data_IF_854718861755
#
_entry.id   IF_854718861755
#
_cell.length_a   1.000
_cell.length_b   1.000
_cell.length_c   1.000
_cell.angle_alpha   90.00
_cell.angle_beta   90.00
_cell.angle_gamma   90.00
#
_symmetry.space_group_name_H-M   'P 1'
#
loop_
_entity.id
_entity.type
_entity.pdbx_description
1 polymer ?
#
# COMPACT_ATOMS: atom_id res chain seq x y z
N UNK A 1 -35.61 -102.69 41.61
CA UNK A 1 -35.88 -101.20 41.90
C UNK A 1 -34.48 -100.17 41.06
N UNK A 2 -35.02 -99.35 40.37
CA UNK A 2 -34.12 -98.10 40.57
C UNK A 2 -32.84 -98.46 39.46
N UNK A 3 -32.79 -98.44 38.17
CA UNK A 3 -31.73 -97.50 36.81
C UNK A 3 -33.06 -97.55 36.01
N UNK A 4 -31.77 -96.17 35.21
CA UNK A 4 -33.06 -95.65 34.30
C UNK A 4 -33.95 -94.28 34.72
N UNK A 5 -32.84 -93.23 35.01
CA UNK A 5 -33.53 -91.51 34.59
C UNK A 5 -32.77 -90.61 34.45
N UNK A 6 -31.05 -90.57 35.01
CA UNK A 6 -30.32 -89.40 35.11
C UNK A 6 -29.28 -89.17 34.07
N UNK A 7 -29.60 -88.96 32.64
CA UNK A 7 -29.19 -88.78 31.29
C UNK A 7 -29.89 -87.47 30.47
N UNK A 8 -31.01 -86.82 30.55
CA UNK A 8 -31.50 -86.24 30.13
C UNK A 8 -31.76 -84.67 30.17
N UNK A 9 -31.42 -84.20 31.59
CA UNK A 9 -31.92 -82.73 32.22
C UNK A 9 -30.43 -82.05 31.65
N UNK A 10 -29.63 -82.18 31.29
CA UNK A 10 -28.27 -81.42 31.13
C UNK A 10 -28.09 -80.94 29.57
N UNK A 11 -28.51 -82.03 28.72
CA UNK A 11 -28.52 -81.65 26.95
C UNK A 11 -29.63 -80.78 26.94
N UNK A 12 -30.65 -80.68 27.50
CA UNK A 12 -31.64 -79.94 26.55
C UNK A 12 -31.37 -78.60 27.43
N UNK A 13 -31.22 -78.55 28.38
CA UNK A 13 -31.30 -76.80 28.85
C UNK A 13 -29.86 -75.90 27.74
N UNK A 14 -28.31 -76.95 27.30
CA UNK A 14 -27.51 -76.48 26.64
C UNK A 14 -28.00 -76.50 25.31
N UNK A 15 -28.72 -77.27 24.82
CA UNK A 15 -29.37 -76.97 23.68
C UNK A 15 -30.32 -75.71 23.27
N UNK A 16 -31.05 -75.54 24.35
CA UNK A 16 -31.76 -74.26 24.41
C UNK A 16 -31.75 -72.85 24.70
N UNK A 17 -30.57 -73.12 25.66
CA UNK A 17 -29.46 -71.75 25.40
C UNK A 17 -28.61 -71.53 24.21
N UNK A 18 -28.28 -72.96 23.85
CA UNK A 18 -27.47 -72.79 22.18
C UNK A 18 -28.07 -71.93 20.89
N UNK A 19 -29.75 -72.58 20.86
CA UNK A 19 -30.84 -71.95 20.45
C UNK A 19 -30.93 -70.65 20.78
N UNK A 20 -31.18 -69.82 21.63
CA UNK A 20 -31.24 -68.59 21.97
C UNK A 20 -29.94 -67.99 21.87
N UNK A 21 -28.96 -67.99 21.92
CA UNK A 21 -27.63 -67.65 21.68
C UNK A 21 -27.70 -67.36 20.52
N UNK A 22 -27.62 -68.49 19.55
CA UNK A 22 -28.13 -68.19 18.10
C UNK A 22 -29.13 -67.32 16.94
N UNK A 23 -30.19 -67.20 18.11
CA UNK A 23 -31.41 -66.25 17.72
C UNK A 23 -31.07 -64.61 17.89
N UNK A 24 -29.63 -64.90 18.97
CA UNK A 24 -29.44 -63.68 19.29
C UNK A 24 -28.16 -62.86 18.90
N UNK A 25 -27.07 -63.59 18.32
CA UNK A 25 -26.52 -63.48 17.39
C UNK A 25 -26.57 -63.09 15.69
N UNK A 26 -28.07 -64.09 15.16
CA UNK A 26 -28.55 -64.06 14.06
C UNK A 26 -29.30 -62.27 14.67
N UNK A 27 -30.18 -62.08 15.47
CA UNK A 27 -30.94 -60.48 15.85
C UNK A 27 -29.51 -59.37 15.65
N UNK A 28 -28.47 -59.52 16.35
CA UNK A 28 -27.10 -58.57 16.54
C UNK A 28 -26.67 -58.66 14.94
N UNK A 29 -26.25 -59.71 14.34
CA UNK A 29 -26.19 -59.51 13.00
C UNK A 29 -27.29 -58.83 12.12
N UNK A 30 -28.32 -58.54 11.96
CA UNK A 30 -29.63 -58.09 11.86
C UNK A 30 -29.44 -56.59 11.89
N UNK A 31 -29.07 -56.18 13.28
CA UNK A 31 -29.26 -55.05 13.90
C UNK A 31 -27.83 -54.38 13.04
N UNK A 32 -26.67 -55.16 13.14
CA UNK A 32 -25.38 -54.51 12.58
C UNK A 32 -25.74 -54.29 10.95
N UNK A 33 -26.65 -55.10 10.33
CA UNK A 33 -26.76 -55.13 9.16
C UNK A 33 -27.47 -53.57 9.03
N UNK A 34 -28.16 -53.17 9.68
CA UNK A 34 -29.64 -52.21 9.59
C UNK A 34 -28.65 -51.03 9.99
N UNK A 35 -27.72 -50.89 11.10
CA UNK A 35 -26.89 -49.92 11.93
C UNK A 35 -25.85 -49.63 10.08
N UNK A 36 -25.36 -50.34 9.84
CA UNK A 36 -24.26 -49.72 8.43
C UNK A 36 -24.80 -49.20 7.55
N UNK A 37 -26.19 -49.90 7.11
CA UNK A 37 -27.36 -49.34 6.32
C UNK A 37 -27.16 -47.65 6.32
N UNK A 38 -28.19 -47.35 7.90
CA UNK A 38 -28.07 -46.06 7.75
C UNK A 38 -27.22 -45.46 8.16
N UNK A 39 -25.98 -45.74 8.57
CA UNK A 39 -24.46 -45.01 8.67
C UNK A 39 -24.23 -44.49 6.99
N UNK A 40 -24.43 -45.63 6.02
CA UNK A 40 -24.25 -45.31 4.56
C UNK A 40 -25.44 -44.10 4.23
N UNK A 41 -26.49 -44.50 4.73
CA UNK A 41 -27.48 -43.67 4.36
C UNK A 41 -27.31 -41.84 5.07
N UNK A 42 -26.73 -41.96 6.44
CA UNK A 42 -26.41 -40.80 6.34
C UNK A 42 -25.26 -40.28 6.49
N UNK A 43 -24.27 -40.91 5.68
CA UNK A 43 -22.88 -39.93 5.04
C UNK A 43 -23.36 -39.73 4.33
N UNK A 44 -24.58 -40.44 2.79
CA UNK A 44 -24.61 -39.86 1.55
C UNK A 44 -25.70 -38.66 1.93
N UNK A 45 -26.10 -38.56 2.90
CA UNK A 45 -27.02 -37.17 3.41
C UNK A 45 -26.07 -36.04 3.46
N UNK A 46 -25.10 -36.31 4.40
CA UNK A 46 -23.75 -35.65 4.79
C UNK A 46 -23.40 -34.85 3.64
N UNK A 47 -22.56 -35.75 2.44
CA UNK A 47 -22.03 -35.48 1.43
C UNK A 47 -23.11 -34.36 0.58
N UNK A 48 -24.11 -34.96 0.52
CA UNK A 48 -25.25 -33.90 -0.28
C UNK A 48 -25.57 -32.81 0.40
N UNK A 49 -25.61 -32.87 1.73
CA UNK A 49 -25.70 -31.44 2.55
C UNK A 49 -24.59 -30.23 2.50
N UNK A 50 -23.14 -30.89 2.46
CA UNK A 50 -22.12 -30.45 1.65
C UNK A 50 -21.93 -29.78 0.46
N UNK A 51 -22.22 -30.55 -0.50
CA UNK A 51 -22.36 -29.56 -1.57
C UNK A 51 -23.48 -29.08 -1.85
N UNK A 52 -24.88 -29.08 -1.38
CA UNK A 52 -25.67 -28.16 -1.27
C UNK A 52 -25.27 -26.93 -0.44
N UNK A 53 -24.18 -26.84 0.45
CA UNK A 53 -23.79 -25.85 1.23
C UNK A 53 -23.07 -24.96 0.56
N UNK A 54 -21.95 -25.56 -0.19
CA UNK A 54 -20.95 -24.62 -1.40
C UNK A 54 -21.34 -24.24 -2.55
N UNK A 55 -22.16 -25.27 -2.86
CA UNK A 55 -23.64 -24.48 -3.49
C UNK A 55 -24.41 -23.32 -3.78
N UNK A 56 -24.74 -23.07 -2.26
CA UNK A 56 -25.32 -21.92 -1.74
C UNK A 56 -24.41 -20.79 -1.71
N UNK A 57 -23.19 -21.33 -1.04
CA UNK A 57 -22.11 -20.05 -0.87
C UNK A 57 -22.01 -19.19 -2.43
N UNK A 58 -21.46 -20.25 -2.96
CA UNK A 58 -21.07 -19.69 -4.60
C UNK A 58 -22.00 -19.23 -5.60
N UNK A 59 -23.40 -19.67 -5.12
CA UNK A 59 -24.75 -18.64 -5.49
C UNK A 59 -25.03 -17.69 -4.96
N UNK A 60 -24.44 -17.20 -3.33
CA UNK A 60 -24.23 -15.95 -3.05
C UNK A 60 -23.25 -14.95 -3.00
N UNK A 61 -22.11 -15.66 -3.33
CA UNK A 61 -20.97 -14.69 -4.04
C UNK A 61 -21.29 -14.16 -5.45
N UNK A 62 -22.06 -15.00 -6.48
CA UNK A 62 -22.32 -14.60 -7.53
C UNK A 62 -23.57 -13.75 -7.43
N UNK A 63 -24.60 -13.90 -6.30
CA UNK A 63 -25.54 -12.87 -6.38
C UNK A 63 -24.65 -11.26 -5.50
N UNK A 64 -23.87 -11.81 -4.86
CA UNK A 64 -22.94 -10.59 -4.17
C UNK A 64 -22.48 -9.58 -5.28
N UNK A 65 -21.90 -10.55 -6.07
CA UNK A 65 -21.40 -9.70 -7.38
C UNK A 65 -22.12 -8.85 -8.63
N UNK A 66 -22.98 -10.17 -8.82
CA UNK A 66 -24.30 -9.07 -9.17
C UNK A 66 -24.81 -7.97 -9.12
N UNK A 67 -25.21 -7.94 -7.56
CA UNK A 67 -25.71 -6.91 -6.94
C UNK A 67 -25.01 -5.66 -6.96
N UNK A 68 -23.07 -5.24 -7.05
CA UNK A 68 -22.60 -4.59 -6.98
C UNK A 68 -22.25 -4.45 -8.35
N UNK A 69 -22.45 -4.80 -9.60
CA UNK A 69 -22.49 -4.71 -11.10
C UNK A 69 -23.81 -3.78 -11.16
N UNK A 70 -25.15 -4.28 -10.67
CA UNK A 70 -26.41 -3.53 -11.04
C UNK A 70 -26.30 -1.97 -10.40
N UNK A 71 -25.57 -1.79 -9.15
CA UNK A 71 -25.24 -0.46 -8.49
C UNK A 71 -24.42 0.11 -9.46
N UNK A 72 -23.37 -0.29 -9.95
CA UNK A 72 -22.34 0.68 -11.32
C UNK A 72 -23.42 0.79 -12.16
N UNK A 73 -24.00 -0.01 -12.39
CA UNK A 73 -25.14 0.66 -14.22
C UNK A 73 -25.73 1.58 -13.60
N UNK A 74 -26.10 1.35 -12.38
CA UNK A 74 -27.75 2.35 -11.95
C UNK A 74 -26.96 4.01 -11.53
N UNK A 75 -25.45 4.01 -11.43
CA UNK A 75 -24.78 4.97 -11.12
C UNK A 75 -24.43 5.53 -12.95
N UNK A 76 -23.99 5.14 -13.29
CA UNK A 76 -23.56 5.51 -15.05
C UNK A 76 -25.28 5.84 -15.61
N UNK A 77 -26.21 5.19 -15.28
CA UNK A 77 -27.41 5.10 -15.63
C UNK A 77 -27.73 6.82 -15.43
N UNK A 78 -27.50 7.09 -14.01
CA UNK A 78 -28.03 8.69 -13.59
C UNK A 78 -26.93 9.82 -13.89
N UNK A 79 -25.73 9.41 -14.45
CA UNK A 79 -24.77 10.09 -14.81
C UNK A 79 -25.06 10.78 -16.53
N UNK A 80 -25.56 9.31 -17.17
CA UNK A 80 -25.95 9.55 -18.65
C UNK A 80 -27.39 10.71 -18.48
N UNK A 81 -28.32 10.43 -17.73
CA UNK A 81 -29.56 11.02 -17.40
C UNK A 81 -29.08 12.28 -17.50
N UNK A 82 -28.41 12.90 -16.46
CA UNK A 82 -27.83 14.53 -16.15
C UNK A 82 -27.49 15.14 -17.26
N UNK A 83 -26.74 14.19 -17.58
CA UNK A 83 -25.82 14.91 -19.30
C UNK A 83 -27.05 15.02 -20.44
N UNK A 84 -28.05 14.22 -20.29
CA UNK A 84 -28.97 14.30 -21.60
C UNK A 84 -29.93 15.53 -20.72
N UNK A 85 -30.05 15.20 -19.82
CA UNK A 85 -30.96 17.03 -19.26
C UNK A 85 -30.45 18.20 -19.46
N UNK A 86 -29.04 18.01 -19.41
CA UNK A 86 -27.86 19.07 -19.87
C UNK A 86 -28.24 19.91 -21.01
N UNK A 87 -27.87 18.92 -21.68
CA UNK A 87 -27.99 18.82 -23.34
C UNK A 87 -29.47 19.11 -23.37
N UNK A 88 -30.24 18.85 -23.17
CA UNK A 88 -31.60 19.21 -23.28
C UNK A 88 -32.37 20.28 -23.01
N UNK A 89 -31.44 21.27 -22.16
CA UNK A 89 -31.72 22.21 -21.86
C UNK A 89 -30.89 23.43 -22.63
N UNK A 90 -29.85 22.73 -22.74
CA UNK A 90 -28.86 23.40 -24.34
C UNK A 90 -29.50 23.86 -25.48
N UNK A 91 -30.36 22.88 -25.96
CA UNK A 91 -31.40 22.72 -27.19
C UNK A 91 -32.26 23.38 -27.07
N UNK A 92 -32.73 23.42 -25.68
CA UNK A 92 -34.02 24.21 -25.70
C UNK A 92 -33.94 25.65 -25.64
N UNK A 93 -32.88 25.55 -24.70
CA UNK A 93 -32.25 27.65 -25.07
C UNK A 93 -32.31 27.85 -26.63
N UNK A 94 -31.38 27.01 -27.14
CA UNK A 94 -31.11 27.42 -29.11
C UNK A 94 -32.72 27.43 -29.37
N UNK A 95 -33.29 26.23 -29.74
CA UNK A 95 -34.35 26.83 -30.14
C UNK A 95 -35.26 28.09 -29.55
N UNK A 96 -35.52 28.42 -28.33
CA UNK A 96 -35.78 29.86 -28.11
C UNK A 96 -35.18 30.82 -28.82
N UNK A 97 -33.85 30.79 -28.90
CA UNK A 97 -32.80 32.32 -29.97
C UNK A 97 -33.58 32.00 -31.21
N UNK A 98 -33.81 30.86 -32.06
CA UNK A 98 -34.63 30.40 -33.26
C UNK A 98 -35.76 30.80 -33.46
N UNK A 99 -36.27 30.88 -32.44
CA UNK A 99 -38.03 30.99 -32.83
C UNK A 99 -38.31 32.85 -32.98
N UNK A 100 -37.00 33.37 -32.51
CA UNK A 100 -37.12 34.91 -33.16
C UNK A 100 -37.31 34.96 -34.35
N UNK A 101 -38.26 35.39 -35.14
CA UNK A 101 -38.13 36.03 -36.33
C UNK A 101 -37.15 36.60 -37.14
N UNK A 102 -36.39 35.44 -38.07
CA UNK A 102 -34.73 35.71 -38.42
C UNK A 102 -35.44 36.73 -40.05
N UNK A 103 -35.50 37.71 -40.27
CA UNK A 103 -35.83 38.20 -41.52
C UNK A 103 -34.10 37.98 -42.09
N UNK A 104 -34.55 37.01 -43.07
CA UNK A 104 -33.56 36.88 -43.89
C UNK A 104 -33.65 37.70 -45.11
N UNK A 105 -32.40 39.13 -45.05
CA UNK A 105 -32.10 40.03 -46.08
C UNK A 105 -31.67 39.39 -47.13
N UNK A 106 -31.68 39.66 -48.46
CA UNK A 106 -31.11 39.24 -49.36
C UNK A 106 -29.92 39.07 -49.27
N UNK A 107 -29.35 40.44 -48.60
CA UNK A 107 -27.94 40.71 -48.70
C UNK A 107 -28.18 40.69 -46.95
N UNK A 108 -27.59 39.76 -46.50
CA UNK A 108 -27.46 39.48 -44.53
C UNK A 108 -26.19 39.88 -44.67
N UNK A 109 -26.23 41.73 -43.85
CA UNK A 109 -24.90 41.74 -43.51
C UNK A 109 -23.76 41.10 -42.48
N UNK A 110 -24.48 40.59 -41.76
CA UNK A 110 -23.65 39.40 -40.77
C UNK A 110 -22.95 38.44 -41.44
N UNK A 111 -24.12 38.03 -42.68
CA UNK A 111 -23.60 36.57 -43.57
C UNK A 111 -22.57 37.32 -44.25
N UNK A 112 -22.24 38.66 -44.45
CA UNK A 112 -21.00 39.27 -45.43
C UNK A 112 -20.18 39.09 -44.46
N UNK A 113 -20.49 39.77 -43.21
CA UNK A 113 -19.09 39.96 -42.30
C UNK A 113 -18.38 38.41 -41.73
N UNK A 114 -19.08 38.07 -41.60
CA UNK A 114 -18.45 35.51 -41.78
C UNK A 114 -18.10 35.49 -42.56
N UNK A 115 -18.63 35.66 -43.67
CA UNK A 115 -17.91 35.18 -45.03
C UNK A 115 -16.66 36.08 -45.19
N UNK A 116 -16.36 37.72 -44.62
CA UNK A 116 -15.15 38.69 -45.30
C UNK A 116 -14.31 37.95 -44.00
N UNK A 117 -14.88 37.68 -42.55
CA UNK A 117 -13.63 37.00 -41.59
C UNK A 117 -13.58 35.43 -42.04
N UNK A 118 -13.93 34.43 -42.44
CA UNK A 118 -13.47 33.24 -42.89
C UNK A 118 -12.71 33.78 -44.10
N UNK A 119 -12.84 34.60 -45.35
CA UNK A 119 -11.87 34.65 -45.91
C UNK A 119 -10.21 35.51 -45.79
N UNK A 120 -10.51 35.95 -44.47
CA UNK A 120 -9.90 36.68 -43.92
C UNK A 120 -9.13 35.74 -42.99
N UNK A 121 -9.82 34.96 -42.51
CA UNK A 121 -9.05 33.70 -41.74
C UNK A 121 -8.14 32.77 -42.43
N UNK A 122 -8.60 32.34 -43.59
CA UNK A 122 -7.95 31.21 -44.86
C UNK A 122 -6.88 32.49 -45.49
N UNK A 123 -6.99 33.60 -45.81
CA UNK A 123 -6.28 34.41 -45.58
C UNK A 123 -4.59 34.28 -45.12
N UNK A 124 -4.98 34.60 -44.01
CA UNK A 124 -4.20 34.66 -42.64
C UNK A 124 -3.31 33.08 -42.79
N UNK A 125 -4.26 32.11 -42.21
CA UNK A 125 -3.98 30.64 -42.56
C UNK A 125 -3.11 30.58 -44.04
N UNK A 126 -3.30 31.05 -44.87
CA UNK A 126 -2.45 30.46 -46.32
C UNK A 126 -1.13 31.69 -46.00
N UNK A 127 -1.14 32.35 -45.21
CA UNK A 127 0.23 33.27 -45.15
C UNK A 127 0.88 32.84 -43.83
N UNK A 128 0.32 32.42 -43.30
CA UNK A 128 0.92 31.33 -41.89
C UNK A 128 1.64 30.15 -42.42
N UNK A 129 0.87 29.62 -43.78
CA UNK A 129 1.36 28.33 -44.26
C UNK A 129 2.22 28.89 -45.22
N UNK A 130 2.34 29.62 -45.97
CA UNK A 130 3.36 29.57 -46.93
C UNK A 130 4.67 30.47 -45.68
N UNK A 131 4.46 31.37 -44.75
CA UNK A 131 5.89 31.07 -43.93
C UNK A 131 6.25 30.13 -43.60
N UNK A 132 5.20 29.32 -42.76
CA UNK A 132 5.46 27.92 -42.55
C UNK A 132 5.95 26.67 -43.69
N UNK A 133 6.11 27.43 -44.46
CA UNK A 133 6.99 26.43 -45.71
C UNK A 133 8.50 27.60 -46.25
N UNK A 134 8.59 28.28 -45.54
CA UNK A 134 9.61 29.37 -45.86
C UNK A 134 10.59 28.70 -44.70
N UNK A 135 9.90 29.08 -43.60
CA UNK A 135 10.35 28.49 -42.01
C UNK A 135 10.40 26.72 -42.57
N UNK A 136 9.73 26.26 -42.93
CA UNK A 136 9.96 24.34 -43.06
C UNK A 136 10.92 24.30 -44.32
N UNK A 137 11.39 25.39 -44.47
CA UNK A 137 12.83 25.06 -45.41
C UNK A 137 14.21 25.14 -43.96
N UNK A 138 13.60 25.77 -43.11
CA UNK A 138 14.21 25.78 -42.49
C UNK A 138 13.47 24.48 -40.85
N UNK A 139 13.48 23.32 -41.51
CA UNK A 139 12.94 22.45 -40.72
C UNK A 139 13.74 21.54 -39.37
N UNK A 140 14.14 22.46 -39.25
CA UNK A 140 15.28 22.33 -37.93
C UNK A 140 15.50 23.42 -36.94
N UNK A 141 14.84 23.62 -35.81
CA UNK A 141 14.89 23.61 -34.38
C UNK A 141 16.17 23.42 -34.47
N UNK A 142 17.12 23.63 -34.61
CA UNK A 142 18.54 24.05 -35.37
C UNK A 142 19.01 22.36 -33.90
N UNK A 143 19.26 21.33 -34.81
CA UNK A 143 19.82 20.49 -33.94
C UNK A 143 21.33 21.04 -33.29
N UNK A 144 22.04 22.28 -33.59
CA UNK A 144 22.55 22.95 -32.86
C UNK A 144 22.22 23.74 -31.63
N UNK A 145 21.18 24.29 -31.48
CA UNK A 145 20.88 24.78 -30.61
C UNK A 145 20.16 23.69 -29.39
N UNK A 146 19.64 22.64 -30.01
CA UNK A 146 19.20 21.33 -29.07
C UNK A 146 21.04 20.96 -28.59
N UNK A 147 21.76 20.61 -29.32
CA UNK A 147 23.51 20.64 -29.14
C UNK A 147 24.18 21.50 -27.94
N UNK A 148 23.39 22.54 -28.36
CA UNK A 148 24.05 23.49 -27.48
C UNK A 148 23.73 23.37 -25.87
N UNK A 149 22.23 23.36 -26.00
CA UNK A 149 21.07 22.85 -24.63
C UNK A 149 21.95 22.16 -24.03
N UNK A 150 21.95 20.79 -24.69
CA UNK A 150 22.53 19.57 -23.88
C UNK A 150 24.29 19.97 -23.46
N UNK A 151 24.65 20.45 -24.40
CA UNK A 151 26.01 20.97 -23.43
C UNK A 151 26.19 22.05 -22.23
N UNK A 152 25.49 22.67 -22.10
CA UNK A 152 24.82 23.36 -21.14
C UNK A 152 24.54 22.46 -19.50
N UNK A 153 23.26 21.62 -20.30
CA UNK A 153 23.08 20.84 -19.08
C UNK A 153 23.86 19.53 -18.79
N UNK A 154 25.27 19.39 -19.48
CA UNK A 154 25.71 18.70 -19.14
C UNK A 154 26.55 19.40 -17.80
N UNK A 155 27.33 20.55 -18.42
CA UNK A 155 28.35 21.75 -17.59
C UNK A 155 27.35 21.92 -16.05
N UNK A 156 26.47 22.23 -16.63
CA UNK A 156 25.32 22.12 -15.50
C UNK A 156 25.42 21.11 -14.34
N UNK A 157 25.14 19.59 -14.91
CA UNK A 157 25.02 18.80 -14.27
C UNK A 157 26.44 18.27 -13.88
N UNK A 158 27.17 18.70 -14.33
CA UNK A 158 29.26 18.40 -14.03
C UNK A 158 29.33 19.32 -12.86
N UNK A 159 29.02 20.37 -12.45
CA UNK A 159 28.93 21.73 -11.48
C UNK A 159 28.78 21.17 -10.55
N UNK A 160 27.10 20.67 -10.66
CA UNK A 160 26.60 20.25 -9.26
C UNK A 160 27.03 19.17 -8.93
N UNK A 161 27.59 17.88 -9.47
CA UNK A 161 28.09 16.67 -8.81
C UNK A 161 29.34 17.26 -8.45
N UNK A 162 30.64 17.85 -9.19
CA UNK A 162 31.43 18.52 -8.25
C UNK A 162 30.69 19.69 -6.78
N UNK A 163 29.96 20.50 -6.72
CA UNK A 163 29.41 20.91 -6.00
C UNK A 163 29.26 20.01 -4.54
N UNK A 164 28.46 18.80 -5.02
CA UNK A 164 28.18 18.07 -4.23
C UNK A 164 29.24 17.46 -3.06
N UNK A 165 30.29 16.60 -4.48
CA UNK A 165 31.22 16.51 -3.62
C UNK A 165 32.12 17.12 -2.92
N UNK A 166 32.43 18.41 -3.51
CA UNK A 166 32.86 19.58 -2.10
C UNK A 166 32.45 19.55 -0.80
N UNK A 167 30.76 19.60 -0.86
CA UNK A 167 30.17 19.71 0.12
C UNK A 167 30.56 18.29 1.16
N UNK A 168 30.35 17.17 0.38
CA UNK A 168 30.43 16.40 1.10
C UNK A 168 31.83 15.83 1.94
N UNK A 169 32.87 16.01 1.27
CA UNK A 169 34.14 16.42 1.50
C UNK A 169 34.73 17.28 2.48
N UNK A 170 33.97 18.27 2.86
CA UNK A 170 33.80 19.15 3.54
C UNK A 170 33.28 18.95 5.28
N UNK A 171 32.17 18.61 4.87
CA UNK A 171 31.27 17.83 5.89
C UNK A 171 32.08 16.51 6.76
N UNK A 172 32.50 15.39 5.57
CA UNK A 172 33.35 14.32 6.38
C UNK A 172 33.93 15.30 7.14
N UNK A 173 35.43 16.34 6.21
CA UNK A 173 36.77 16.86 7.45
C UNK A 173 35.94 17.28 8.75
N UNK A 174 34.68 18.13 8.82
CA UNK A 174 34.31 18.71 9.89
C UNK A 174 34.10 17.45 10.84
N UNK A 175 33.18 16.17 10.62
CA UNK A 175 32.87 14.86 11.38
C UNK A 175 34.22 14.62 11.86
N UNK A 176 34.82 14.40 11.17
CA UNK A 176 36.29 13.70 11.49
C UNK A 176 37.19 14.59 12.27
N UNK A 177 37.08 15.87 12.34
CA UNK A 177 37.53 17.10 13.54
C UNK A 177 37.03 17.13 14.66
N UNK A 178 35.36 16.87 14.63
CA UNK A 178 34.17 16.67 15.79
C UNK A 178 34.54 15.31 16.60
N UNK A 179 35.03 14.13 15.42
CA UNK A 179 35.50 13.18 16.32
C UNK A 179 37.06 13.39 16.95
N UNK A 180 37.82 13.65 16.34
CA UNK A 180 39.16 13.71 16.98
C UNK A 180 39.11 14.66 18.29
N UNK A 181 38.34 15.85 18.36
CA UNK A 181 38.08 16.67 19.53
C UNK A 181 37.25 16.25 20.78
N UNK A 182 36.46 15.57 20.31
CA UNK A 182 35.38 15.37 21.08
C UNK A 182 34.66 13.89 21.48
N UNK A 183 35.64 12.77 20.39
CA UNK A 183 35.52 11.72 20.42
C UNK A 183 34.23 11.12 20.38
N UNK A 184 33.50 11.26 19.79
CA UNK A 184 32.18 11.21 19.26
C UNK A 184 32.01 11.43 17.39
N UNK A 185 31.28 10.28 17.05
CA UNK A 185 31.33 10.44 15.64
C UNK A 185 29.62 10.86 15.44
N UNK A 186 29.65 11.79 14.78
CA UNK A 186 28.03 12.18 14.50
C UNK A 186 27.49 12.01 13.49
N UNK A 187 26.09 10.94 12.94
CA UNK A 187 26.09 10.55 11.60
C UNK A 187 24.21 11.44 11.54
N UNK A 188 24.39 12.04 10.51
CA UNK A 188 22.49 12.60 11.05
C UNK A 188 21.76 11.45 10.00
N UNK A 189 20.57 11.15 10.52
CA UNK A 189 19.68 10.16 9.84
C UNK A 189 18.42 11.21 9.49
N UNK A 190 17.76 11.61 8.49
CA UNK A 190 16.49 11.72 7.93
C UNK A 190 15.12 11.05 7.90
N UNK A 191 14.86 10.71 8.80
CA UNK A 191 13.57 10.07 8.70
C UNK A 191 11.82 10.48 9.04
N UNK A 192 11.15 10.16 8.07
CA UNK A 192 9.80 10.79 8.48
C UNK A 192 10.00 12.51 8.51
N UNK A 193 10.13 13.03 7.86
CA UNK A 193 10.34 14.48 8.15
C UNK A 193 11.03 15.06 9.10
N UNK A 194 11.41 14.18 10.29
CA UNK A 194 12.67 14.34 11.97
C UNK A 194 14.14 14.61 11.27
N UNK A 195 14.88 15.61 11.59
CA UNK A 195 16.02 15.00 11.26
C UNK A 195 16.39 14.67 12.78
N UNK A 196 17.27 13.26 13.28
CA UNK A 196 18.13 12.83 14.24
C UNK A 196 19.55 12.66 13.99
N UNK A 197 20.52 12.78 15.06
CA UNK A 197 21.41 12.58 14.81
C UNK A 197 22.40 11.55 16.15
N UNK A 198 22.69 10.37 15.44
CA UNK A 198 23.47 9.47 16.59
C UNK A 198 24.66 9.36 16.13
N UNK A 199 24.94 9.77 17.68
CA UNK A 199 26.16 10.18 18.61
C UNK A 199 26.55 8.66 18.39
N UNK A 200 28.40 8.06 18.65
CA UNK A 200 28.49 7.53 18.51
C UNK A 200 29.93 7.19 19.14
N UNK A 201 30.52 6.60 20.24
CA UNK A 201 31.56 7.01 21.20
C UNK A 201 32.89 6.08 20.04
N UNK A 202 34.17 7.13 20.86
CA UNK A 202 35.49 7.03 19.51
C UNK A 202 35.97 5.38 19.95
N UNK A 203 35.48 4.44 20.99
CA UNK A 203 36.21 3.52 21.33
C UNK A 203 35.19 2.60 21.43
N UNK A 204 34.68 2.21 20.60
CA UNK A 204 33.61 1.21 20.60
C UNK A 204 32.84 0.61 19.84
N UNK A 205 33.04 -0.68 19.60
CA UNK A 205 32.53 -1.12 18.38
C UNK A 205 31.62 -2.07 18.48
N UNK A 206 30.53 -1.42 19.26
CA UNK A 206 29.55 -2.23 19.81
C UNK A 206 28.25 -1.61 19.08
N UNK A 207 27.85 -1.89 18.25
CA UNK A 207 26.15 -0.72 17.48
C UNK A 207 25.37 -0.87 18.62
N UNK A 208 25.51 -1.29 19.82
CA UNK A 208 24.63 -1.02 20.99
C UNK A 208 24.52 0.29 21.89
N UNK A 209 26.09 0.78 21.47
CA UNK A 209 26.41 1.87 22.59
C UNK A 209 26.18 3.52 21.64
N UNK A 210 24.91 3.13 20.91
CA UNK A 210 24.79 5.18 20.27
C UNK A 210 23.47 5.45 21.33
N UNK A 211 23.46 6.90 21.15
CA UNK A 211 22.71 7.57 21.70
C UNK A 211 21.88 8.56 20.20
N UNK A 212 20.46 8.84 20.33
CA UNK A 212 20.00 9.67 19.15
C UNK A 212 19.57 10.69 19.74
N UNK A 213 19.81 11.77 19.45
CA UNK A 213 19.14 12.85 19.36
C UNK A 213 18.41 13.75 18.54
N UNK A 214 16.91 14.10 18.42
CA UNK A 214 16.07 14.68 17.55
C UNK A 214 16.57 16.00 17.55
N UNK A 215 16.72 16.85 16.71
CA UNK A 215 17.19 18.45 16.83
C UNK A 215 15.85 18.48 16.01
N UNK A 216 15.09 19.49 16.85
CA UNK A 216 13.98 20.47 16.82
C UNK A 216 13.65 22.28 17.59
N UNK A 217 13.73 22.99 16.44
CA UNK A 217 13.36 24.28 17.30
C UNK A 217 15.11 24.70 17.63
N UNK A 218 15.93 24.37 17.23
CA UNK A 218 17.64 24.72 17.56
C UNK A 218 17.46 24.37 19.34
N UNK A 219 16.83 23.23 19.68
CA UNK A 219 16.80 22.10 20.98
C UNK A 219 17.54 21.05 20.37
N UNK A 220 18.26 20.30 20.97
CA UNK A 220 18.52 18.64 21.23
C UNK A 220 17.64 17.82 22.29
N UNK A 221 17.21 17.41 21.95
CA UNK A 221 16.24 15.76 22.61
C UNK A 221 16.72 14.86 22.47
N UNK A 222 16.81 14.08 23.61
CA UNK A 222 17.43 12.82 23.52
C UNK A 222 16.31 11.36 23.59
N UNK A 223 16.09 11.00 22.45
CA UNK A 223 14.96 9.89 22.00
C UNK A 223 15.64 8.53 23.03
N UNK A 224 14.87 7.96 23.82
CA UNK A 224 15.49 6.68 24.46
C UNK A 224 15.66 5.58 23.58
N UNK A 225 16.85 5.53 24.21
CA UNK A 225 17.84 4.18 23.56
C UNK A 225 18.14 3.12 24.13
N UNK A 226 18.76 1.63 24.11
CA UNK A 226 19.08 0.71 24.80
C UNK A 226 20.06 1.20 25.83
N UNK A 227 21.40 2.40 25.38
CA UNK A 227 22.14 2.12 25.93
C UNK A 227 22.27 3.97 26.61
N UNK A 228 20.60 4.65 26.43
CA UNK A 228 20.58 5.98 27.29
C UNK A 228 19.35 5.01 28.33
N UNK A 229 19.15 3.50 28.34
CA UNK A 229 18.64 3.32 29.27
C UNK A 229 19.23 2.65 30.44
N UNK A 230 20.76 2.18 29.92
CA UNK A 230 21.73 1.74 31.04
C UNK A 230 22.10 3.34 31.91
N UNK A 231 21.95 4.11 31.36
CA UNK A 231 22.33 5.35 32.43
C UNK A 231 21.29 6.67 32.72
N UNK A 232 20.09 6.23 32.71
CA UNK A 232 18.94 7.03 33.32
C UNK A 232 19.45 7.85 34.64
N UNK A 233 19.64 7.70 35.74
CA UNK A 233 20.54 8.56 36.84
C UNK A 233 21.61 9.76 35.98
N UNK A 234 21.73 9.50 35.24
CA UNK A 234 23.04 10.76 34.82
C UNK A 234 22.40 11.40 33.50
N UNK A 235 20.83 10.82 33.11
CA UNK A 235 19.78 11.33 31.87
C UNK A 235 19.12 12.37 32.79
N UNK A 236 18.76 12.00 34.04
CA UNK A 236 17.68 12.51 34.68
C UNK A 236 18.00 13.66 35.46
N UNK A 237 19.48 13.31 35.69
CA UNK A 237 20.27 14.69 36.18
C UNK A 237 20.75 15.76 35.68
N UNK A 238 21.36 15.33 34.12
CA UNK A 238 22.36 16.21 33.04
C UNK A 238 21.04 17.18 32.34
N UNK A 239 20.38 16.01 31.49
CA UNK A 239 19.29 16.03 30.69
C UNK A 239 17.79 16.69 31.59
N UNK A 240 17.34 16.36 32.41
CA UNK A 240 16.20 16.41 33.33
C UNK A 240 16.48 17.64 33.93
N UNK A 241 17.61 17.60 34.94
CA UNK A 241 17.68 18.68 36.02
C UNK A 241 18.19 19.63 35.30
N UNK A 242 19.42 19.78 35.12
CA UNK A 242 20.50 20.80 34.09
C UNK A 242 19.78 21.21 32.44
N UNK A 243 19.30 20.76 31.79
CA UNK A 243 19.04 20.78 30.60
C UNK A 243 20.17 21.11 29.76
N UNK A 244 21.72 20.28 30.17
CA UNK A 244 22.49 20.69 29.26
C UNK A 244 23.20 18.98 28.79
N UNK A 245 22.86 19.19 27.68
CA UNK A 245 23.63 18.07 26.67
C UNK A 245 25.46 17.56 26.69
N UNK A 246 25.67 18.71 26.57
CA UNK A 246 26.92 19.30 27.05
C UNK A 246 27.73 18.74 28.10
N UNK A 247 27.38 19.11 29.34
CA UNK A 247 27.73 18.24 30.39
C UNK A 247 27.02 16.96 30.47
N UNK A 248 26.20 16.14 30.27
CA UNK A 248 26.40 15.08 30.09
C UNK A 248 27.57 14.31 29.09
N UNK A 249 27.48 14.55 27.97
CA UNK A 249 28.31 14.09 26.88
C UNK A 249 29.91 14.28 27.56
N UNK A 250 30.33 15.18 28.44
CA UNK A 250 31.57 15.35 28.90
C UNK A 250 31.54 14.01 29.75
N UNK A 251 30.34 14.26 30.86
CA UNK A 251 30.60 13.04 32.20
C UNK A 251 30.78 11.75 31.13
N UNK A 252 29.83 11.27 30.17
CA UNK A 252 29.65 9.89 29.41
C UNK A 252 31.30 9.51 29.04
N UNK A 253 31.75 10.81 28.16
CA UNK A 253 33.39 10.76 27.62
C UNK A 253 34.40 10.15 29.07
N UNK A 254 34.32 10.94 29.72
CA UNK A 254 35.27 10.61 31.03
C UNK A 254 34.95 8.83 31.84
N UNK A 255 33.60 8.84 31.73
CA UNK A 255 33.12 7.34 32.27
C UNK A 255 33.73 6.54 31.27
N UNK A 256 33.44 6.43 29.99
CA UNK A 256 34.16 5.20 29.08
C UNK A 256 35.02 5.18 28.86
N UNK A 257 36.28 6.42 29.18
CA UNK A 257 37.58 6.78 29.09
C UNK A 257 37.82 5.73 30.59
N UNK A 258 37.55 5.85 31.84
CA UNK A 258 37.58 5.45 32.70
C UNK A 258 37.30 3.62 32.86
N UNK A 259 36.14 3.07 32.50
CA UNK A 259 36.30 1.50 31.38
C UNK A 259 37.08 1.25 30.96
N UNK A 260 37.81 2.31 30.21
CA UNK A 260 38.81 1.62 28.98
C UNK A 260 40.19 1.78 29.47
N UNK A 261 40.44 2.16 30.32
CA UNK A 261 41.50 2.60 31.75
C UNK A 261 41.66 1.38 32.38
N UNK A 262 40.80 0.72 32.78
CA UNK A 262 40.60 0.00 34.30
C UNK A 262 40.63 -1.30 33.64
N UNK A 263 40.98 -1.44 32.61
CA UNK A 263 41.38 -2.96 31.50
C UNK A 263 42.42 -2.81 31.70
#
# INVERSE_FOLDING_TARGET
EVLLTRAGAGEGAGKQHAVRVAELEDALEAQRAQAAKLESELRESQDKAEDLMSKNEALRSEGAEAKSRVGSLEQERSMMARELASTSQELSHLKAEQDSRILHLASNPEQKARRDHVNGLMAEVASLREALRSQGQGGGATDAEVAKLKKQLESLSKRESRLKSAFQDRISLFIDACYAIFGYRIDMTTENKETRFVLRPMHEERESLNLIFKFESNAAELVPTEYSETMQREVDTFIGRYKTIPAFTANLTMDIFNKQTQV
#
